data_IF_384986652852
#
_entry.id   IF_384986652852
#
_cell.length_a   1.000
_cell.length_b   1.000
_cell.length_c   1.000
_cell.angle_alpha   90.00
_cell.angle_beta   90.00
_cell.angle_gamma   90.00
#
_symmetry.space_group_name_H-M   'P 1'
#
loop_
_entity.id
_entity.type
_entity.pdbx_description
1 polymer ?
#
# COMPACT_ATOMS: atom_id res chain seq x y z
N UNK A 1 44.49 -4.96 61.12
CA UNK A 1 43.27 -5.94 60.74
C UNK A 1 42.26 -4.93 60.42
N UNK A 2 41.54 -3.81 60.79
CA UNK A 2 40.81 -3.09 60.41
C UNK A 2 40.78 -2.62 58.51
N UNK A 3 41.98 -2.26 58.18
CA UNK A 3 41.98 -1.61 56.49
C UNK A 3 41.96 -2.53 56.00
N UNK A 4 41.72 -4.15 55.88
CA UNK A 4 41.62 -5.14 55.24
C UNK A 4 40.03 -5.05 55.17
N UNK A 5 38.96 -5.34 55.78
CA UNK A 5 37.33 -5.62 56.20
C UNK A 5 37.22 -4.29 55.14
N UNK A 6 37.64 -2.99 55.13
CA UNK A 6 37.27 -1.89 54.74
C UNK A 6 37.35 -1.85 52.83
N UNK A 7 38.83 -2.39 52.23
CA UNK A 7 38.56 -2.66 50.94
C UNK A 7 38.04 -4.19 50.32
N UNK A 8 37.69 -5.10 51.57
CA UNK A 8 36.23 -6.05 50.86
C UNK A 8 35.56 -5.65 50.54
N UNK A 9 35.00 -5.09 51.29
CA UNK A 9 33.47 -4.64 51.63
C UNK A 9 32.64 -3.42 50.39
N UNK A 10 33.97 -2.53 50.19
CA UNK A 10 34.45 -1.48 49.06
C UNK A 10 34.37 -2.39 47.67
N UNK A 11 34.84 -3.42 47.54
CA UNK A 11 34.37 -3.88 46.26
C UNK A 11 33.25 -4.93 45.95
N UNK A 12 32.70 -5.72 46.94
CA UNK A 12 31.41 -6.06 47.08
C UNK A 12 30.64 -5.06 46.80
N UNK A 13 30.42 -3.91 46.92
CA UNK A 13 29.26 -2.66 46.76
C UNK A 13 29.64 -2.74 45.21
N UNK A 14 30.60 -2.56 44.41
CA UNK A 14 30.93 -2.10 43.31
C UNK A 14 30.94 -3.39 42.43
N UNK A 15 31.09 -4.40 42.76
CA UNK A 15 30.82 -5.96 41.74
C UNK A 15 29.07 -5.90 41.94
N UNK A 16 28.43 -5.80 42.88
CA UNK A 16 26.92 -5.66 43.12
C UNK A 16 25.95 -4.78 42.67
N UNK A 17 26.70 -3.61 42.49
CA UNK A 17 26.57 -2.22 41.37
C UNK A 17 26.46 -2.80 39.78
N UNK A 18 27.80 -3.45 39.59
CA UNK A 18 28.29 -3.69 38.16
C UNK A 18 27.42 -4.69 37.26
N UNK A 19 26.86 -5.77 38.68
CA UNK A 19 25.91 -7.48 38.13
C UNK A 19 24.51 -6.46 37.93
N UNK A 20 24.34 -5.46 38.71
CA UNK A 20 22.48 -4.99 38.85
C UNK A 20 22.57 -4.10 37.88
N UNK A 21 23.81 -3.38 37.30
CA UNK A 21 23.31 -2.55 35.83
C UNK A 21 23.32 -3.39 34.70
N UNK A 22 23.63 -5.03 34.99
CA UNK A 22 24.61 -5.32 33.67
C UNK A 22 22.84 -6.30 33.68
N UNK A 23 22.09 -6.74 34.24
CA UNK A 23 20.98 -7.38 34.34
C UNK A 23 19.93 -6.45 33.93
N UNK A 24 19.80 -5.00 33.94
CA UNK A 24 18.69 -4.17 33.79
C UNK A 24 19.03 -4.08 31.86
N UNK A 25 19.40 -4.51 31.07
CA UNK A 25 19.33 -5.00 29.85
C UNK A 25 18.73 -5.78 29.38
N UNK A 26 16.78 -5.31 29.79
CA UNK A 26 15.74 -6.47 29.46
C UNK A 26 16.11 -6.75 27.88
N UNK A 27 15.90 -8.11 27.79
CA UNK A 27 16.34 -8.45 25.99
C UNK A 27 14.91 -7.23 25.39
N UNK A 28 15.66 -6.80 24.28
CA UNK A 28 14.26 -6.33 23.30
C UNK A 28 13.41 -6.96 22.78
N UNK A 29 12.22 -7.33 23.69
CA UNK A 29 11.32 -8.05 23.27
C UNK A 29 11.26 -7.70 21.81
N UNK A 30 11.36 -8.63 20.95
CA UNK A 30 11.19 -8.27 19.55
C UNK A 30 9.30 -8.93 19.28
N UNK A 31 9.03 -7.67 19.96
CA UNK A 31 7.12 -7.64 19.50
C UNK A 31 7.29 -7.73 17.93
N UNK A 32 6.66 -8.53 17.24
CA UNK A 32 6.05 -8.84 15.96
C UNK A 32 5.19 -7.70 16.07
N UNK A 33 5.83 -6.53 14.99
CA UNK A 33 4.89 -5.54 14.73
C UNK A 33 3.27 -6.08 14.61
N UNK A 34 2.33 -5.86 15.39
CA UNK A 34 1.28 -6.29 14.55
C UNK A 34 1.05 -6.25 12.80
N UNK A 35 0.63 -7.48 11.88
CA UNK A 35 0.20 -7.16 10.82
C UNK A 35 -0.68 -6.43 10.46
N UNK A 36 -0.18 -5.48 9.70
CA UNK A 36 -1.15 -4.46 9.27
C UNK A 36 -2.61 -4.65 8.86
N UNK A 37 -3.79 -4.38 9.62
CA UNK A 37 -5.00 -4.86 9.16
C UNK A 37 -5.12 -4.46 7.62
N UNK A 38 -6.05 -5.09 6.81
CA UNK A 38 -5.99 -4.48 5.59
C UNK A 38 -8.04 -4.43 5.24
N UNK A 39 -8.16 -3.09 5.37
CA UNK A 39 -9.72 -2.36 5.57
C UNK A 39 -10.71 -3.43 4.39
N UNK A 40 -11.79 -3.89 4.98
CA UNK A 40 -12.81 -4.38 3.74
C UNK A 40 -12.46 -5.91 3.19
N UNK A 41 -10.93 -6.56 3.97
CA UNK A 41 -11.03 -8.01 3.22
C UNK A 41 -12.17 -8.42 4.49
N UNK A 42 -12.78 -9.61 4.37
CA UNK A 42 -12.98 -10.50 5.16
C UNK A 42 -12.14 -11.14 6.05
N UNK A 43 -12.68 -10.93 7.89
CA UNK A 43 -10.72 -11.72 8.57
C UNK A 43 -11.12 -12.84 8.66
N UNK A 44 -11.81 -14.21 7.60
CA UNK A 44 -11.39 -14.79 7.39
C UNK A 44 -11.06 -15.50 5.61
N UNK A 45 -10.38 -14.16 5.18
CA UNK A 45 -9.79 -14.30 3.91
C UNK A 45 -8.21 -14.08 4.58
N UNK A 46 -7.40 -15.58 4.07
CA UNK A 46 -6.22 -15.73 4.30
C UNK A 46 -5.43 -15.00 3.19
N UNK A 47 -4.69 -13.97 3.08
CA UNK A 47 -3.98 -12.91 1.80
C UNK A 47 -3.13 -14.15 1.49
N UNK A 48 -3.18 -13.86 0.37
CA UNK A 48 -1.98 -13.94 -0.51
C UNK A 48 -0.29 -14.17 0.10
N UNK A 49 0.27 -15.39 -0.01
CA UNK A 49 1.18 -15.40 0.41
C UNK A 49 2.26 -15.20 -1.02
N UNK A 50 2.99 -14.08 -1.55
CA UNK A 50 3.62 -14.12 -2.64
C UNK A 50 5.08 -14.12 -2.36
N UNK A 51 6.23 -14.73 -2.96
CA UNK A 51 7.51 -15.09 -2.77
C UNK A 51 7.94 -14.80 -4.30
N UNK A 52 8.78 -13.63 -3.39
CA UNK A 52 10.14 -12.63 -5.02
C UNK A 52 11.63 -13.22 -4.11
N UNK A 53 11.93 -13.98 -5.14
CA UNK A 53 13.80 -14.04 -4.00
C UNK A 53 13.37 -14.49 -2.77
N UNK A 54 14.10 -14.59 -1.96
CA UNK A 54 14.05 -15.06 -0.55
C UNK A 54 12.92 -13.83 0.07
N UNK A 55 12.21 -13.24 -0.08
CA UNK A 55 11.25 -12.44 0.80
C UNK A 55 10.03 -12.91 0.19
N UNK A 56 9.61 -13.31 1.27
CA UNK A 56 7.79 -13.10 1.05
C UNK A 56 6.80 -12.00 1.83
N UNK A 57 5.88 -11.90 0.52
CA UNK A 57 5.13 -11.00 0.82
C UNK A 57 3.39 -11.29 1.13
N UNK A 58 3.30 -10.65 1.89
CA UNK A 58 1.51 -11.09 1.88
C UNK A 58 0.53 -9.91 1.68
N UNK A 59 -0.18 -10.22 0.52
CA UNK A 59 -0.92 -9.84 -0.55
C UNK A 59 -2.85 -10.06 -0.04
N UNK A 60 -3.23 -9.05 -0.62
CA UNK A 60 -5.11 -9.24 -0.52
C UNK A 60 -5.33 -8.33 -1.47
N UNK A 61 -6.64 -9.03 -1.90
CA UNK A 61 -7.27 -8.41 -3.21
C UNK A 61 -9.01 -8.71 -2.79
N UNK A 62 -9.51 -8.18 -3.54
CA UNK A 62 -10.82 -7.64 -4.12
C UNK A 62 -11.52 -8.25 -5.31
N UNK A 63 -12.42 -9.38 -5.19
CA UNK A 63 -13.27 -9.54 -6.80
C UNK A 63 -14.43 -8.88 -6.40
N UNK A 64 -14.54 -8.30 -7.36
CA UNK A 64 -15.65 -7.25 -8.20
C UNK A 64 -16.47 -7.75 -8.95
N UNK A 65 -17.43 -8.85 -8.91
CA UNK A 65 -18.08 -9.48 -9.85
C UNK A 65 -19.33 -8.34 -10.72
N UNK A 66 -19.24 -7.61 -10.12
CA UNK A 66 -20.07 -6.47 -10.46
C UNK A 66 -19.46 -5.38 -10.40
N UNK A 67 -19.06 -4.26 -11.34
CA UNK A 67 -18.27 -3.02 -11.80
C UNK A 67 -19.16 -1.90 -11.48
N UNK A 68 -20.92 -1.97 -11.22
CA UNK A 68 -21.81 -1.08 -10.98
C UNK A 68 -21.30 -0.93 -9.34
N UNK A 69 -20.78 -1.73 -8.24
CA UNK A 69 -20.50 -1.81 -7.29
C UNK A 69 -19.14 -0.98 -7.14
N UNK A 70 -18.24 -0.14 -7.99
CA UNK A 70 -17.09 0.11 -7.91
C UNK A 70 -17.46 1.65 -8.07
N UNK A 71 -17.12 2.21 -7.03
CA UNK A 71 -16.71 4.16 -6.45
C UNK A 71 -15.83 4.18 -6.52
N UNK A 72 -15.59 5.54 -7.20
CA UNK A 72 -14.02 6.50 -7.23
C UNK A 72 -14.54 7.64 -6.63
N UNK A 73 -14.11 7.76 -5.25
CA UNK A 73 -14.67 9.17 -3.62
C UNK A 73 -13.12 9.91 -4.12
N UNK A 74 -13.62 11.42 -4.53
CA UNK A 74 -13.15 11.82 -4.49
C UNK A 74 -12.44 12.77 -3.01
N UNK A 75 -11.45 12.66 -2.82
CA UNK A 75 -10.80 13.05 -1.19
C UNK A 75 -9.64 14.00 -1.43
N UNK A 76 -9.99 15.56 -1.89
CA UNK A 76 -9.13 16.27 -2.59
C UNK A 76 -8.94 17.67 -1.60
N UNK A 77 -10.75 18.00 -0.42
CA UNK A 77 -10.74 18.70 -0.24
C UNK A 77 -10.52 19.15 1.39
N UNK A 78 -11.20 17.35 1.63
CA UNK A 78 -11.00 16.80 2.82
C UNK A 78 -10.52 15.79 2.90
N UNK A 79 -9.01 15.48 3.21
CA UNK A 79 -8.74 14.04 3.19
C UNK A 79 -9.17 13.34 4.02
N UNK A 80 -10.05 12.75 4.04
CA UNK A 80 -10.28 11.07 4.95
C UNK A 80 -9.35 10.00 4.85
N UNK A 81 -8.88 9.55 6.18
CA UNK A 81 -8.16 8.00 5.80
C UNK A 81 -8.75 7.00 5.19
N UNK A 82 -8.80 5.80 5.14
CA UNK A 82 -9.40 4.99 4.03
C UNK A 82 -10.10 4.04 5.30
N UNK A 83 -10.00 4.21 6.43
CA UNK A 83 -10.72 3.99 7.86
C UNK A 83 -12.15 4.83 8.31
N UNK A 84 -12.17 5.84 7.72
CA UNK A 84 -12.80 6.67 8.00
C UNK A 84 -14.07 6.88 6.84
N UNK A 85 -13.43 6.35 5.46
CA UNK A 85 -13.86 6.31 3.95
C UNK A 85 -14.74 5.37 4.34
N UNK A 86 -13.88 3.55 4.76
CA UNK A 86 -14.81 2.85 4.86
C UNK A 86 -16.05 2.69 6.04
N UNK A 87 -16.08 3.34 7.01
CA UNK A 87 -16.90 3.43 8.03
C UNK A 87 -18.21 4.09 8.18
N UNK A 88 -18.00 5.46 6.73
CA UNK A 88 -18.71 6.28 6.20
C UNK A 88 -19.71 5.79 4.81
N UNK A 89 -18.93 5.11 4.43
CA UNK A 89 -19.83 4.95 3.17
C UNK A 89 -20.52 3.32 2.92
N UNK A 90 -20.52 2.61 3.62
CA UNK A 90 -20.87 0.98 3.58
C UNK A 90 -20.45 0.09 2.68
N UNK A 91 -19.01 0.42 2.98
CA UNK A 91 -18.15 -0.02 1.48
C UNK A 91 -17.95 -1.64 1.78
N UNK A 92 -18.00 -2.41 0.81
CA UNK A 92 -17.44 -3.65 1.21
C UNK A 92 -15.85 -4.04 1.46
N UNK A 93 -15.26 -2.83 0.47
CA UNK A 93 -13.89 -2.58 0.95
C UNK A 93 -13.37 -1.40 0.40
N UNK A 94 -12.32 -0.28 0.83
CA UNK A 94 -11.80 0.49 0.31
C UNK A 94 -10.00 0.48 0.27
N UNK A 95 -9.67 0.73 -1.11
CA UNK A 95 -8.57 1.03 -1.24
C UNK A 95 -7.82 2.33 -2.10
N UNK A 96 -6.57 2.61 -1.92
CA UNK A 96 -6.37 3.79 -2.52
C UNK A 96 -6.19 4.38 -4.10
N UNK A 97 -6.66 4.63 -4.68
CA UNK A 97 -6.46 4.54 -6.37
C UNK A 97 -5.49 5.49 -6.84
N UNK A 98 -5.33 6.53 -6.78
CA UNK A 98 -4.53 7.70 -7.51
C UNK A 98 -3.44 7.89 -7.00
N UNK A 99 -2.93 8.84 -7.82
CA UNK A 99 -1.68 9.64 -6.88
C UNK A 99 -2.72 11.39 -7.18
N UNK A 100 -1.70 11.78 -6.01
CA UNK A 100 -1.93 13.23 -6.08
C UNK A 100 -0.62 14.22 -5.84
N UNK A 101 -0.74 15.65 -6.30
CA UNK A 101 0.14 16.50 -5.76
C UNK A 101 0.20 16.71 -4.18
N UNK A 102 1.05 17.29 -3.64
CA UNK A 102 1.68 17.96 -2.41
C UNK A 102 0.00 18.95 -1.78
N UNK A 103 -0.29 19.84 -2.82
CA UNK A 103 -1.18 20.47 -2.76
C UNK A 103 -2.62 19.88 -2.73
N UNK A 104 -2.85 18.70 -2.79
CA UNK A 104 -3.93 17.23 -2.54
C UNK A 104 -4.61 17.22 -3.74
N UNK A 105 -4.66 17.77 -5.09
CA UNK A 105 -4.83 17.78 -6.60
C UNK A 105 -4.57 16.01 -7.42
N UNK A 106 -5.63 15.69 -8.00
CA UNK A 106 -5.12 14.90 -8.79
C UNK A 106 -4.11 14.95 -9.62
N UNK A 107 -3.01 14.38 -10.00
CA UNK A 107 -2.01 14.04 -10.63
C UNK A 107 -2.30 14.07 -12.45
N UNK A 108 -3.61 13.37 -12.36
CA UNK A 108 -4.37 12.97 -13.84
C UNK A 108 -5.36 12.89 -13.95
N UNK A 109 -5.93 12.26 -15.25
CA UNK A 109 -7.84 11.77 -15.35
C UNK A 109 -8.04 11.59 -14.41
N UNK A 110 -9.26 12.22 -13.41
CA UNK A 110 -10.16 11.88 -12.86
C UNK A 110 -11.69 12.41 -12.64
N UNK A 111 -12.33 11.26 -13.53
CA UNK A 111 -13.42 11.45 -13.95
C UNK A 111 -14.84 10.33 -12.32
N UNK A 112 -15.32 10.87 -11.60
CA UNK A 112 -16.35 10.50 -10.13
C UNK A 112 -17.68 10.85 -10.67
N UNK A 113 -18.79 9.39 -10.64
CA UNK A 113 -20.00 10.13 -11.16
C UNK A 113 -20.17 10.73 -12.42
N UNK A 114 -19.50 10.27 -13.23
CA UNK A 114 -19.71 11.21 -14.14
C UNK A 114 -19.35 12.93 -14.51
N UNK A 115 -18.46 13.04 -13.55
CA UNK A 115 -18.06 14.73 -13.53
C UNK A 115 -16.36 14.38 -14.30
N UNK A 116 -16.17 15.27 -14.43
CA UNK A 116 -14.12 15.29 -15.21
C UNK A 116 -14.08 16.41 -14.12
N UNK A 117 -13.16 16.00 -13.21
CA UNK A 117 -12.98 16.82 -11.83
C UNK A 117 -11.06 17.06 -12.43
N UNK A 118 -10.60 16.39 -13.06
CA UNK A 118 -9.32 16.36 -13.81
C UNK A 118 -8.99 15.91 -14.50
N UNK A 119 -7.95 16.48 -15.78
CA UNK A 119 -8.04 15.90 -17.54
C UNK A 119 -7.08 15.17 -17.38
N UNK A 120 -7.26 14.30 -18.28
CA UNK A 120 -6.03 13.70 -18.80
C UNK A 120 -4.59 14.19 -18.59
N UNK A 121 -3.33 13.66 -18.02
CA UNK A 121 -2.08 14.21 -18.34
C UNK A 121 -1.32 13.77 -18.94
N UNK A 122 -0.71 13.58 -20.19
CA UNK A 122 0.58 13.07 -20.42
C UNK A 122 1.72 12.35 -19.61
N UNK A 123 1.87 11.29 -19.66
CA UNK A 123 2.56 10.66 -18.77
C UNK A 123 3.46 9.74 -18.79
N UNK A 124 4.75 9.81 -18.78
CA UNK A 124 5.35 8.63 -19.25
C UNK A 124 5.27 7.43 -17.99
N UNK A 125 5.04 7.66 -16.44
CA UNK A 125 4.79 7.02 -16.01
C UNK A 125 3.55 6.66 -15.36
N UNK A 126 2.56 7.71 -15.08
CA UNK A 126 1.14 7.56 -15.30
C UNK A 126 0.87 7.44 -16.75
N UNK A 127 0.84 6.31 -17.51
CA UNK A 127 0.40 6.01 -18.61
C UNK A 127 -0.65 5.01 -18.86
N UNK A 128 -1.68 4.67 -17.13
CA UNK A 128 -2.70 3.70 -17.39
C UNK A 128 -3.73 4.58 -17.19
N UNK A 129 -4.97 4.23 -17.59
CA UNK A 129 -6.37 4.44 -17.49
C UNK A 129 -7.63 3.68 -17.17
N UNK A 130 -7.73 3.38 -15.90
CA UNK A 130 -8.69 2.49 -15.52
C UNK A 130 -9.92 2.74 -15.97
N UNK A 131 -11.06 2.79 -15.92
CA UNK A 131 -12.67 3.42 -16.56
C UNK A 131 -13.65 2.63 -16.50
N UNK A 132 -14.48 3.44 -16.46
CA UNK A 132 -16.30 2.47 -16.28
C UNK A 132 -16.86 3.73 -16.72
N UNK A 133 -17.86 3.07 -18.23
CA UNK A 133 -18.47 3.69 -18.79
C UNK A 133 -19.99 3.58 -18.35
N UNK A 134 -21.14 4.07 -18.74
CA UNK A 134 -22.55 4.41 -18.39
C UNK A 134 -23.10 2.60 -18.49
N UNK A 135 -22.30 1.29 -19.52
CA UNK A 135 -22.70 0.12 -19.81
C UNK A 135 -21.93 -0.71 -18.46
N UNK A 136 -21.22 -0.08 -17.52
CA UNK A 136 -21.14 -0.82 -16.73
C UNK A 136 -19.94 -1.77 -16.89
N UNK A 137 -18.97 -1.06 -18.16
CA UNK A 137 -18.21 -2.19 -18.83
C UNK A 137 -16.31 -1.89 -18.15
N UNK A 138 -15.97 -2.41 -17.42
CA UNK A 138 -14.43 -1.79 -16.78
C UNK A 138 -13.57 -2.13 -18.00
N UNK A 139 -12.62 -0.93 -18.07
CA UNK A 139 -11.91 -0.96 -18.93
C UNK A 139 -10.45 -0.34 -18.36
N UNK A 140 -9.32 -1.02 -18.85
CA UNK A 140 -7.75 -0.80 -18.60
C UNK A 140 -7.01 -0.63 -19.94
N UNK A 141 -6.13 0.72 -19.89
CA UNK A 141 -6.02 0.95 -21.40
C UNK A 141 -4.87 2.16 -21.11
N UNK A 142 -3.94 2.92 -21.67
CA UNK A 142 -3.07 3.71 -22.02
C UNK A 142 -3.69 4.90 -22.76
N UNK A 143 -4.82 4.75 -23.16
CA UNK A 143 -5.63 6.12 -23.47
C UNK A 143 -7.15 6.33 -22.95
N UNK A 144 -7.74 7.48 -23.06
CA UNK A 144 -8.65 8.02 -22.56
C UNK A 144 -9.97 7.75 -23.32
N UNK A 145 -10.91 6.52 -22.91
CA UNK A 145 -11.93 6.17 -23.92
C UNK A 145 -12.97 7.43 -24.61
N UNK A 146 -13.58 7.28 -25.83
CA UNK A 146 -14.18 8.10 -26.27
C UNK A 146 -15.62 8.14 -25.99
N UNK A 147 -15.83 7.43 -25.37
CA UNK A 147 -17.70 7.32 -24.83
C UNK A 147 -17.82 7.75 -23.24
N UNK A 148 -18.79 8.15 -22.96
CA UNK A 148 -19.20 9.18 -21.60
C UNK A 148 -18.70 7.78 -20.57
N UNK A 149 -18.31 8.66 -19.46
CA UNK A 149 -17.31 7.54 -18.25
C UNK A 149 -17.86 7.59 -17.54
N UNK A 150 -18.40 6.79 -16.37
CA UNK A 150 -19.34 7.01 -15.06
C UNK A 150 -17.90 7.19 -14.11
N UNK A 151 -16.74 6.36 -14.56
CA UNK A 151 -15.73 6.02 -13.78
C UNK A 151 -14.47 6.58 -14.64
N UNK A 152 -13.67 7.70 -14.39
CA UNK A 152 -12.26 7.13 -14.72
C UNK A 152 -11.34 7.77 -13.98
N UNK A 153 -9.74 6.84 -13.95
CA UNK A 153 -8.69 6.96 -13.15
C UNK A 153 -7.59 6.91 -13.99
N UNK A 154 -6.48 7.77 -14.22
CA UNK A 154 -4.62 8.12 -14.41
C UNK A 154 -4.38 7.42 -13.34
N UNK A 155 -3.51 6.20 -13.59
CA UNK A 155 -2.65 5.71 -12.38
C UNK A 155 -1.59 4.91 -13.02
N UNK A 156 -0.51 4.23 -12.86
CA UNK A 156 0.44 3.50 -13.10
C UNK A 156 1.98 3.38 -12.45
N UNK A 157 2.79 2.54 -13.59
CA UNK A 157 2.11 2.44 -15.12
C UNK A 157 1.41 0.83 -15.03
N UNK A 158 1.00 0.48 -15.84
CA UNK A 158 0.56 -0.26 -16.79
C UNK A 158 1.37 -1.70 -16.66
N UNK A 159 0.78 -2.57 -16.16
CA UNK A 159 2.23 -3.94 -15.67
C UNK A 159 1.42 -5.07 -16.67
N UNK A 160 0.10 -5.07 -17.22
CA UNK A 160 -0.14 -6.34 -17.98
C UNK A 160 -0.70 -5.32 -19.12
N UNK A 161 -0.33 -5.80 -19.98
CA UNK A 161 -1.25 -5.47 -21.59
C UNK A 161 -1.57 -6.63 -22.25
N UNK A 162 -3.04 -7.03 -22.80
CA UNK A 162 -3.16 -7.78 -23.44
C UNK A 162 -2.56 -8.98 -23.07
N UNK A 163 -2.94 -9.34 -21.55
CA UNK A 163 -2.37 -11.11 -21.06
C UNK A 163 -0.68 -10.77 -20.92
N UNK A 164 0.02 -9.96 -21.19
CA UNK A 164 1.54 -9.88 -21.18
C UNK A 164 2.02 -8.86 -20.55
N UNK A 165 3.03 -9.33 -19.35
CA UNK A 165 3.51 -8.98 -18.69
C UNK A 165 4.49 -7.41 -19.65
N UNK A 166 4.41 -5.76 -19.15
CA UNK A 166 4.93 -5.24 -19.53
C UNK A 166 6.39 -5.06 -19.00
N UNK A 167 7.42 -4.67 -19.68
CA UNK A 167 8.93 -4.88 -19.28
C UNK A 167 9.08 -2.62 -19.08
N UNK A 168 9.34 -3.16 -17.36
CA UNK A 168 9.13 -1.64 -17.44
C UNK A 168 10.69 -0.83 -16.65
N UNK A 169 10.72 0.13 -16.85
CA UNK A 169 11.80 0.60 -16.87
C UNK A 169 11.94 1.92 -15.92
N UNK A 170 11.78 1.72 -14.52
CA UNK A 170 11.91 3.09 -13.69
C UNK A 170 13.08 3.43 -14.15
N UNK A 171 12.77 4.90 -14.57
CA UNK A 171 14.19 5.87 -14.96
C UNK A 171 14.97 6.45 -13.39
N UNK A 172 15.09 5.45 -12.57
CA UNK A 172 15.63 5.89 -11.76
C UNK A 172 16.32 4.39 -10.72
N UNK A 173 16.29 3.65 -10.95
CA UNK A 173 17.11 2.50 -10.52
C UNK A 173 17.73 1.26 -11.29
N UNK A 174 18.87 1.30 -11.40
CA UNK A 174 19.47 0.28 -11.82
C UNK A 174 18.99 -1.41 -11.23
N UNK A 175 18.11 -1.93 -11.80
CA UNK A 175 17.33 -3.42 -11.68
C UNK A 175 16.16 -3.52 -12.08
N UNK A 176 16.23 -4.59 -13.04
CA UNK A 176 15.28 -4.84 -14.00
C UNK A 176 14.48 -5.79 -13.24
N UNK A 177 13.30 -5.79 -12.92
CA UNK A 177 12.18 -6.45 -12.83
C UNK A 177 11.89 -7.40 -14.05
N UNK A 178 12.07 -8.28 -13.59
CA UNK A 178 10.86 -9.67 -14.43
C UNK A 178 9.55 -10.13 -13.87
N UNK A 179 8.44 -10.09 -14.19
CA UNK A 179 7.65 -10.69 -13.48
C UNK A 179 7.12 -11.79 -14.35
N UNK A 180 7.82 -12.87 -14.09
CA UNK A 180 7.21 -14.18 -14.44
C UNK A 180 6.14 -14.94 -13.95
N UNK A 181 4.98 -14.75 -14.98
CA UNK A 181 3.64 -15.91 -14.83
C UNK A 181 3.92 -17.06 -14.55
N UNK A 182 2.93 -17.78 -13.87
CA UNK A 182 3.35 -19.07 -13.81
C UNK A 182 2.76 -19.83 -15.18
N UNK A 183 3.05 -21.06 -15.81
CA UNK A 183 2.26 -21.90 -16.96
C UNK A 183 0.84 -22.00 -16.61
N UNK A 184 -0.29 -22.00 -17.93
CA UNK A 184 -1.49 -22.71 -17.73
C UNK A 184 -1.54 -23.90 -17.08
#
# INVERSE_FOLDING_TARGET
MKRLILVSLSGLVVAGIYFGLLKWRDPVENTLAPSPEVLGVPTSEKGVVIEIGERKFLAFYLEVTDASNITLIPNFDQAKNAFDLFAYQDCAGVLSGGFYTPEGTPTGLFISGGETLKKYTSSSFLNGVYSINDFETPRIGKAVPRDHLRLGLQAGPVLIENSFAQNLSILRSLSSFTIQSPPL
#
